data_IF_966701558317
#
_entry.id   IF_966701558317
#
_cell.length_a   1.000
_cell.length_b   1.000
_cell.length_c   1.000
_cell.angle_alpha   90.00
_cell.angle_beta   90.00
_cell.angle_gamma   90.00
#
_symmetry.space_group_name_H-M   'P 1'
#
loop_
_entity.id
_entity.type
_entity.pdbx_description
1 polymer ?
#
# COMPACT_ATOMS: atom_id res chain seq x y z
N UNK A 1 4.75 -18.90 1.74
CA UNK A 1 4.90 -18.41 3.22
C UNK A 1 3.64 -17.39 3.61
N UNK A 2 4.02 -16.57 2.90
CA UNK A 2 3.74 -14.67 3.59
C UNK A 2 2.34 -14.52 3.35
N UNK A 3 1.58 -15.10 2.40
CA UNK A 3 -0.07 -15.04 1.72
C UNK A 3 -0.60 -16.42 3.33
N UNK A 4 0.13 -17.20 3.33
CA UNK A 4 -0.23 -18.53 4.21
C UNK A 4 -0.41 -17.94 5.30
N UNK A 5 0.48 -17.04 6.20
CA UNK A 5 0.32 -16.69 7.51
C UNK A 5 -0.62 -15.42 7.36
N UNK A 6 -1.04 -14.20 6.50
CA UNK A 6 -2.18 -13.43 6.54
C UNK A 6 -3.44 -14.24 6.35
N UNK A 7 -3.28 -15.00 5.62
CA UNK A 7 -4.74 -16.15 5.72
C UNK A 7 -5.36 -16.50 7.05
N UNK A 8 -4.47 -16.88 7.37
CA UNK A 8 -4.40 -17.59 8.88
C UNK A 8 -4.74 -16.29 10.13
N UNK A 9 -4.34 -15.26 9.93
CA UNK A 9 -4.25 -14.80 11.19
C UNK A 9 -4.73 -13.11 11.14
N UNK A 10 -4.66 -12.77 9.72
CA UNK A 10 -5.86 -11.47 9.24
C UNK A 10 -7.26 -12.30 9.29
N UNK A 11 -8.23 -11.00 9.14
CA UNK A 11 -9.46 -11.29 8.79
C UNK A 11 -10.02 -10.40 8.05
N UNK A 12 -11.29 -10.05 7.61
CA UNK A 12 -11.75 -9.31 6.92
C UNK A 12 -12.50 -8.24 7.63
N UNK A 13 -12.39 -7.01 7.79
CA UNK A 13 -12.40 -6.33 8.66
C UNK A 13 -13.94 -5.96 8.97
N UNK A 14 -14.50 -5.84 7.84
CA UNK A 14 -15.93 -5.08 8.07
C UNK A 14 -17.06 -5.62 6.68
N UNK A 15 -18.28 -5.54 6.67
CA UNK A 15 -19.20 -6.26 6.25
C UNK A 15 -19.81 -7.62 5.96
N UNK A 16 -20.52 -8.00 4.87
CA UNK A 16 -21.11 -9.67 5.34
C UNK A 16 -20.33 -10.56 5.92
N UNK A 17 -18.98 -10.57 5.38
CA UNK A 17 -18.26 -11.66 5.59
C UNK A 17 -17.12 -11.31 6.86
N UNK A 18 -17.43 -10.00 7.61
CA UNK A 18 -16.64 -9.81 9.07
C UNK A 18 -16.30 -11.13 9.54
N UNK A 19 -14.69 -11.23 10.16
CA UNK A 19 -14.15 -11.91 10.99
C UNK A 19 -13.23 -12.95 10.25
N UNK A 20 -13.97 -13.13 8.95
CA UNK A 20 -13.87 -14.69 8.10
C UNK A 20 -12.37 -14.70 7.40
N UNK A 21 -11.58 -14.86 7.42
CA UNK A 21 -9.97 -15.35 6.84
C UNK A 21 -9.50 -14.46 5.99
N UNK A 22 -8.82 -13.52 5.67
CA UNK A 22 -8.49 -12.63 4.46
C UNK A 22 -7.85 -13.07 3.81
N UNK A 23 -8.43 -13.20 2.79
CA UNK A 23 -7.15 -13.70 1.46
C UNK A 23 -6.88 -12.67 0.32
N UNK A 24 -5.47 -13.03 0.16
CA UNK A 24 -5.37 -11.68 -1.16
C UNK A 24 -6.02 -12.39 -2.36
N UNK A 25 -6.67 -11.17 -3.39
CA UNK A 25 -6.67 -11.57 -4.40
C UNK A 25 -6.12 -11.59 -5.38
N UNK A 26 -5.96 -12.00 -6.39
CA UNK A 26 -4.74 -12.38 -7.44
C UNK A 26 -3.62 -11.05 -7.73
N UNK A 27 -4.52 -9.80 -7.67
CA UNK A 27 -3.59 -8.64 -7.39
C UNK A 27 -2.73 -8.12 -6.48
N UNK A 28 -3.82 -8.25 -5.52
CA UNK A 28 -3.32 -8.12 -4.27
C UNK A 28 -1.86 -9.07 -3.42
N UNK A 29 -2.12 -10.65 -4.00
CA UNK A 29 -1.06 -12.01 -4.10
C UNK A 29 0.20 -11.51 -4.86
N UNK A 30 -0.48 -10.88 -6.02
CA UNK A 30 1.20 -10.49 -6.88
C UNK A 30 1.81 -9.38 -6.60
N UNK A 31 1.12 -8.11 -5.70
CA UNK A 31 1.31 -7.06 -5.10
C UNK A 31 2.74 -7.29 -4.22
N UNK A 32 2.00 -8.93 -3.17
CA UNK A 32 2.92 -9.00 -1.47
C UNK A 32 4.14 -9.67 -2.61
N UNK A 33 3.77 -10.63 -3.33
CA UNK A 33 4.72 -11.67 -3.82
C UNK A 33 6.14 -11.07 -4.52
N UNK A 34 5.65 -10.16 -5.06
CA UNK A 34 7.07 -9.27 -5.83
C UNK A 34 7.28 -8.27 -4.74
N UNK A 35 6.44 -7.52 -3.93
CA UNK A 35 7.14 -6.62 -2.73
C UNK A 35 8.14 -7.63 -2.06
N UNK A 36 7.72 -8.66 -1.41
CA UNK A 36 8.54 -9.84 -0.78
C UNK A 36 9.58 -10.28 -1.69
N UNK A 37 9.74 -10.50 -3.11
CA UNK A 37 10.83 -11.00 -3.32
C UNK A 37 12.04 -11.12 -3.36
N UNK A 38 12.99 -11.84 -2.55
CA UNK A 38 14.06 -11.93 -1.83
C UNK A 38 14.99 -12.27 -3.29
N UNK A 39 16.02 -11.49 -3.27
CA UNK A 39 17.24 -11.13 -4.59
C UNK A 39 17.56 -12.84 -4.47
N UNK A 40 18.02 -13.40 -5.85
CA UNK A 40 18.48 -14.77 -6.20
C UNK A 40 19.89 -14.35 -5.32
N UNK A 41 20.50 -15.16 -4.91
CA UNK A 41 21.83 -15.58 -3.97
C UNK A 41 21.81 -14.57 -3.05
N UNK A 42 20.68 -13.98 -2.86
CA UNK A 42 20.57 -13.57 -0.94
C UNK A 42 21.28 -14.78 0.08
N UNK A 43 22.30 -14.50 0.78
CA UNK A 43 23.03 -15.26 1.34
C UNK A 43 22.51 -14.52 2.87
N UNK A 44 22.21 -15.19 3.43
CA UNK A 44 22.12 -15.29 5.70
C UNK A 44 23.42 -15.23 6.16
N UNK A 45 23.78 -14.05 6.77
CA UNK A 45 25.33 -13.75 6.91
C UNK A 45 25.34 -14.64 8.55
N UNK A 46 24.53 -13.81 9.67
CA UNK A 46 24.20 -14.77 10.81
C UNK A 46 22.88 -13.46 11.82
N UNK A 47 22.31 -14.67 12.85
CA UNK A 47 20.95 -14.12 13.25
C UNK A 47 21.58 -12.09 14.00
N UNK A 48 23.01 -11.80 14.28
CA UNK A 48 23.78 -10.83 14.51
C UNK A 48 23.26 -9.60 13.76
N UNK A 49 23.26 -9.81 12.20
CA UNK A 49 23.87 -9.26 11.02
C UNK A 49 22.56 -9.18 10.10
N UNK A 50 21.33 -9.46 10.03
CA UNK A 50 20.54 -9.88 9.02
C UNK A 50 20.24 -8.38 7.99
N UNK A 51 19.98 -9.40 6.76
CA UNK A 51 19.83 -8.18 5.59
C UNK A 51 19.22 -7.50 5.22
N UNK A 52 17.83 -7.58 5.94
CA UNK A 52 16.79 -6.46 6.01
C UNK A 52 16.69 -6.48 4.72
N UNK A 53 16.33 -4.88 4.54
CA UNK A 53 16.08 -4.51 2.68
C UNK A 53 16.82 -4.91 1.88
N UNK A 54 17.98 -5.50 1.91
CA UNK A 54 19.24 -5.71 1.15
C UNK A 54 18.81 -7.51 0.69
N UNK A 55 18.18 -8.03 1.71
CA UNK A 55 17.50 -9.20 0.71
C UNK A 55 16.40 -9.41 -0.27
N UNK A 56 15.72 -8.10 -0.49
CA UNK A 56 15.13 -8.28 -1.21
C UNK A 56 15.40 -7.21 -2.85
N UNK A 57 14.61 -7.98 -3.58
CA UNK A 57 14.74 -7.38 -5.32
C UNK A 57 14.34 -5.79 -5.51
N UNK A 58 13.09 -5.62 -4.38
CA UNK A 58 12.60 -4.10 -4.42
C UNK A 58 12.31 -3.73 -2.97
N UNK A 59 13.74 -2.59 -2.54
CA UNK A 59 13.53 -1.64 -1.68
C UNK A 59 12.03 -1.18 -1.06
N UNK A 60 11.38 -0.74 -2.33
CA UNK A 60 9.96 -0.32 -2.37
C UNK A 60 9.03 -0.69 -3.38
N UNK A 61 7.87 -0.50 -2.79
CA UNK A 61 6.79 -0.68 -3.69
C UNK A 61 5.83 0.89 -3.69
N UNK A 62 4.98 0.50 -5.24
CA UNK A 62 4.31 1.59 -5.53
C UNK A 62 2.91 0.92 -6.17
N UNK A 63 2.02 1.07 -5.64
CA UNK A 63 0.46 0.66 -5.96
C UNK A 63 -0.29 1.67 -6.25
N UNK A 64 -1.02 1.47 -7.63
CA UNK A 64 -1.97 2.41 -8.18
C UNK A 64 -3.01 1.80 -8.48
N UNK A 65 -3.78 1.91 -8.03
CA UNK A 65 -5.21 1.43 -8.33
C UNK A 65 -6.87 2.11 -8.25
N UNK A 66 -7.56 1.89 -8.75
CA UNK A 66 -8.81 2.77 -8.60
C UNK A 66 -9.26 2.67 -6.47
N UNK A 67 -10.40 3.61 -7.00
CA UNK A 67 -10.58 3.56 -5.03
C UNK A 67 -11.81 2.36 -5.46
N UNK A 68 -11.96 1.95 -3.72
CA UNK A 68 -12.57 1.02 -3.13
C UNK A 68 -11.91 -0.63 -3.76
N UNK A 69 -10.97 -0.84 -4.54
CA UNK A 69 -10.10 -2.08 -5.37
C UNK A 69 -9.96 -2.68 -4.00
N UNK A 70 -10.00 -1.98 -2.67
CA UNK A 70 -9.44 -3.16 -1.61
C UNK A 70 -7.54 -2.61 -1.00
N UNK A 71 -7.36 -1.60 -1.25
CA UNK A 71 -5.65 -1.33 -0.87
C UNK A 71 -5.79 -1.09 0.54
N UNK A 72 -6.68 -0.50 0.79
CA UNK A 72 -6.59 0.36 2.67
C UNK A 72 -6.60 -1.18 3.25
N UNK A 73 -7.87 -2.42 3.34
CA UNK A 73 -7.60 -3.48 3.64
C UNK A 73 -6.24 -4.85 3.54
N UNK A 74 -5.69 -4.00 2.03
CA UNK A 74 -4.44 -5.16 1.89
C UNK A 74 -3.54 -4.53 2.73
N UNK A 75 -2.98 -3.66 2.89
CA UNK A 75 -1.84 -2.46 3.86
C UNK A 75 -2.00 -2.49 4.88
N UNK A 76 -3.35 -2.94 5.48
CA UNK A 76 -3.38 -3.13 6.89
C UNK A 76 -2.86 -4.70 7.01
N UNK A 77 -3.21 -5.84 6.07
CA UNK A 77 -2.75 -6.97 6.46
C UNK A 77 -1.27 -7.13 6.02
N UNK A 78 -0.36 -6.44 5.47
CA UNK A 78 0.97 -5.78 5.19
C UNK A 78 1.42 -5.55 6.31
N UNK A 79 0.90 -4.43 7.09
CA UNK A 79 1.17 -3.80 7.81
C UNK A 79 0.92 -4.87 9.43
N UNK A 80 0.07 -5.79 9.44
CA UNK A 80 -0.03 -6.78 10.57
C UNK A 80 1.35 -8.11 10.06
N UNK A 81 1.94 -7.86 8.79
CA UNK A 81 3.02 -9.23 8.24
C UNK A 81 4.15 -8.79 8.53
N UNK A 82 4.50 -7.05 8.81
CA UNK A 82 5.43 -6.42 8.81
C UNK A 82 5.67 -6.65 10.38
N UNK A 83 4.57 -5.81 11.21
CA UNK A 83 4.72 -5.84 12.77
C UNK A 83 5.29 -7.06 13.78
N UNK A 84 4.54 -8.18 13.27
CA UNK A 84 4.62 -9.67 13.78
C UNK A 84 4.54 -10.64 13.08
N UNK A 85 4.47 -10.59 11.50
CA UNK A 85 4.67 -11.71 10.64
C UNK A 85 6.28 -11.76 10.61
N UNK A 86 6.17 -13.21 9.57
CA UNK A 86 7.83 -13.20 8.80
C UNK A 86 8.09 -12.46 7.88
N UNK A 87 8.60 -11.23 7.96
CA UNK A 87 8.85 -10.04 6.84
C UNK A 87 10.11 -10.04 6.42
N UNK A 88 10.91 -10.10 7.48
CA UNK A 88 12.67 -10.36 7.00
C UNK A 88 12.99 -11.60 6.53
N UNK A 89 13.62 -11.80 5.45
CA UNK A 89 14.43 -13.18 5.20
C UNK A 89 15.45 -13.46 6.15
N UNK A 90 15.14 -15.49 6.50
CA UNK A 90 15.73 -15.79 7.11
C UNK A 90 16.55 -17.08 6.71
N UNK A 91 17.51 -17.11 5.37
CA UNK A 91 17.39 -17.75 4.61
C UNK A 91 16.96 -18.49 3.91
N UNK A 92 17.79 -20.34 3.35
CA UNK A 92 16.96 -20.80 2.58
C UNK A 92 16.77 -22.28 3.00
N UNK A 93 15.31 -22.82 2.89
CA UNK A 93 14.89 -23.74 3.72
C UNK A 93 15.38 -24.81 3.08
N UNK A 94 16.04 -25.57 4.20
CA UNK A 94 16.37 -27.05 4.19
C UNK A 94 15.42 -28.08 3.81
N UNK A 95 15.74 -29.44 4.43
CA UNK A 95 14.81 -30.68 4.42
C UNK A 95 14.02 -30.29 5.95
N UNK A 96 12.74 -30.57 6.41
CA UNK A 96 12.15 -30.07 7.56
C UNK A 96 12.29 -28.76 8.22
N UNK A 97 12.79 -27.61 7.77
CA UNK A 97 12.59 -26.55 8.54
C UNK A 97 11.04 -26.03 8.11
N UNK A 98 10.94 -25.45 9.27
CA UNK A 98 9.27 -24.87 9.33
C UNK A 98 9.38 -23.76 10.10
N UNK A 99 7.72 -23.19 10.19
CA UNK A 99 7.90 -21.66 10.93
C UNK A 99 7.18 -22.08 12.04
N UNK A 100 7.12 -22.24 13.15
CA UNK A 100 5.84 -22.47 14.15
C UNK A 100 5.59 -21.12 15.01
N UNK A 101 4.49 -21.06 15.16
CA UNK A 101 4.07 -19.23 15.44
C UNK A 101 4.31 -19.47 16.93
N UNK A 102 4.46 -20.59 17.58
CA UNK A 102 5.23 -20.56 18.93
C UNK A 102 6.66 -20.17 19.33
N UNK A 103 7.38 -20.24 18.83
CA UNK A 103 8.51 -19.95 18.45
C UNK A 103 8.70 -18.19 18.20
N UNK A 104 7.73 -17.40 18.02
CA UNK A 104 7.37 -16.20 17.70
C UNK A 104 6.68 -15.67 19.10
N UNK A 105 6.11 -16.44 19.90
CA UNK A 105 5.04 -15.83 21.08
C UNK A 105 3.66 -15.86 20.72
N UNK A 106 3.29 -16.00 19.67
CA UNK A 106 2.27 -16.61 18.88
C UNK A 106 1.48 -17.66 19.50
N UNK A 107 -0.02 -17.27 20.34
CA UNK A 107 -0.13 -19.01 21.23
C UNK A 107 -1.74 -19.69 19.87
N UNK A 108 -1.02 -19.27 18.76
CA UNK A 108 -2.41 -19.82 17.76
C UNK A 108 -2.12 -21.02 17.32
N UNK A 109 -1.57 -21.67 17.71
CA UNK A 109 -0.91 -23.27 17.16
C UNK A 109 -0.76 -23.16 15.70
N UNK A 110 -0.24 -22.60 15.06
CA UNK A 110 -0.33 -22.69 13.39
C UNK A 110 1.12 -22.78 13.35
N UNK A 111 1.36 -23.98 12.29
CA UNK A 111 2.56 -23.83 11.75
C UNK A 111 2.86 -24.19 10.23
N UNK A 112 3.90 -23.87 9.68
CA UNK A 112 4.25 -23.83 8.19
C UNK A 112 5.31 -24.48 8.27
N UNK A 113 5.38 -25.62 7.10
CA UNK A 113 6.46 -26.54 6.78
C UNK A 113 6.75 -25.67 5.22
N UNK A 114 8.47 -25.40 5.18
CA UNK A 114 8.88 -24.87 4.32
C UNK A 114 9.05 -25.86 3.03
N UNK A 115 9.18 -25.66 1.70
CA UNK A 115 9.76 -26.32 0.69
C UNK A 115 11.42 -26.18 0.67
N UNK A 116 11.96 -27.11 0.82
CA UNK A 116 13.80 -27.43 0.02
C UNK A 116 13.76 -25.87 -0.78
N UNK A 117 14.50 -25.32 -0.23
CA UNK A 117 14.94 -23.52 -1.01
C UNK A 117 13.74 -23.01 -1.32
N UNK A 118 12.76 -22.48 -0.95
CA UNK A 118 11.59 -21.90 -0.26
C UNK A 118 12.44 -20.85 0.01
N UNK A 119 12.48 -19.21 0.33
CA UNK A 119 12.91 -18.35 1.34
C UNK A 119 12.06 -18.41 2.83
N UNK A 120 13.25 -18.39 3.58
CA UNK A 120 12.17 -18.65 4.85
C UNK A 120 12.28 -17.26 5.87
N UNK A 121 11.32 -17.01 6.47
CA UNK A 121 11.40 -15.30 6.80
C UNK A 121 11.52 -15.87 8.35
N UNK A 122 11.79 -14.41 9.19
CA UNK A 122 11.78 -14.34 10.64
C UNK A 122 10.71 -12.85 11.24
N UNK A 123 10.53 -12.51 12.17
CA UNK A 123 9.77 -11.20 12.53
C UNK A 123 10.86 -10.10 12.48
N UNK A 124 10.90 -8.90 11.73
CA UNK A 124 11.73 -7.88 12.71
C UNK A 124 11.66 -7.96 13.96
N UNK A 125 12.96 -7.73 14.57
CA UNK A 125 13.18 -7.68 15.79
C UNK A 125 13.24 -6.55 16.66
N UNK A 126 12.67 -5.46 16.07
CA UNK A 126 12.79 -4.27 16.85
C UNK A 126 11.60 -3.35 15.79
N UNK A 127 10.15 -3.47 15.36
CA UNK A 127 9.45 -3.31 14.14
C UNK A 127 9.06 -1.43 15.33
N UNK A 128 9.52 -0.54 14.63
CA UNK A 128 8.69 1.07 14.36
C UNK A 128 8.32 0.78 12.95
N UNK A 129 6.86 1.41 12.69
CA UNK A 129 6.00 1.33 11.70
C UNK A 129 5.56 2.41 11.70
N UNK A 130 5.57 2.93 10.68
CA UNK A 130 4.17 4.50 10.31
C UNK A 130 3.15 4.50 9.40
N UNK A 131 1.95 4.78 9.46
CA UNK A 131 1.24 4.96 8.58
C UNK A 131 1.17 6.10 8.42
N UNK A 132 1.05 6.54 6.98
CA UNK A 132 1.50 8.39 6.83
C UNK A 132 0.10 8.18 5.87
N UNK A 133 -0.89 9.06 5.84
CA UNK A 133 -1.31 9.45 5.00
C UNK A 133 -1.59 11.53 5.10
N UNK A 134 -2.14 12.29 4.48
CA UNK A 134 -2.30 13.62 4.43
C UNK A 134 -3.17 13.71 5.76
N UNK A 135 -4.15 13.76 6.18
CA UNK A 135 -4.92 13.48 7.68
C UNK A 135 -5.23 12.39 8.05
N UNK A 136 -6.05 12.54 9.18
CA UNK A 136 -6.25 11.16 10.19
C UNK A 136 -7.03 10.50 9.78
N UNK A 137 -8.30 11.05 9.04
CA UNK A 137 -9.10 10.51 8.68
C UNK A 137 -8.84 9.67 7.23
N UNK A 138 -7.71 9.98 6.97
CA UNK A 138 -7.07 9.35 5.70
C UNK A 138 -6.30 8.43 6.46
N UNK A 139 -5.53 8.55 7.04
CA UNK A 139 -4.45 7.23 8.16
C UNK A 139 -5.61 6.26 8.41
N UNK A 140 -7.41 6.40 8.93
CA UNK A 140 -8.14 5.46 9.24
C UNK A 140 -8.57 4.63 7.98
N UNK A 141 -8.35 4.81 6.76
CA UNK A 141 -8.85 4.15 5.92
C UNK A 141 -8.11 2.67 5.69
N UNK A 142 -6.78 2.72 6.76
CA UNK A 142 -5.74 1.62 7.04
C UNK A 142 -5.78 1.30 8.31
N UNK A 143 -5.54 2.25 8.94
CA UNK A 143 -5.88 2.03 10.70
C UNK A 143 -6.89 1.51 11.33
N UNK A 144 -7.79 1.80 10.81
CA UNK A 144 -9.58 1.01 11.02
C UNK A 144 -9.32 -0.34 11.05
N UNK A 145 -8.74 -1.00 9.61
CA UNK A 145 -9.03 -2.76 9.48
C UNK A 145 -8.34 -3.24 9.62
N UNK A 146 -6.86 -2.22 10.08
CA UNK A 146 -5.88 -3.12 10.98
C UNK A 146 -6.42 -3.46 12.49
N UNK A 147 -6.99 -2.48 12.53
CA UNK A 147 -7.28 -2.37 14.26
C UNK A 147 -8.82 -3.89 14.56
N UNK A 148 -9.44 -3.49 13.69
CA UNK A 148 -10.41 -5.06 13.15
C UNK A 148 -9.78 -6.47 12.91
N UNK A 149 -8.48 -6.28 12.21
CA UNK A 149 -7.88 -7.58 12.12
C UNK A 149 -7.28 -8.21 13.39
N UNK A 150 -6.59 -6.73 13.86
CA UNK A 150 -6.01 -7.47 15.59
C UNK A 150 -7.02 -7.86 16.62
N UNK A 151 -7.86 -7.31 16.46
CA UNK A 151 -9.03 -7.55 17.49
C UNK A 151 -10.52 -8.59 17.74
N UNK A 152 -10.20 -9.02 15.78
CA UNK A 152 -11.02 -10.64 15.38
C UNK A 152 -10.05 -11.40 15.34
N UNK A 153 -8.67 -11.19 15.13
CA UNK A 153 -7.92 -12.51 14.69
C UNK A 153 -7.26 -13.07 15.91
N UNK A 154 -6.21 -13.90 16.08
CA UNK A 154 -5.41 -14.65 16.95
C UNK A 154 -4.04 -13.30 17.27
N UNK A 155 -3.91 -12.10 16.62
CA UNK A 155 -3.15 -10.90 16.62
C UNK A 155 -3.34 -9.84 18.25
N UNK A 156 -4.44 -10.19 18.70
CA UNK A 156 -4.15 -9.67 20.23
C UNK A 156 -3.68 -10.06 21.22
N UNK A 157 -3.03 -11.06 20.74
CA UNK A 157 -1.71 -11.83 21.92
C UNK A 157 -0.42 -11.08 21.89
N UNK A 158 -0.06 -10.39 20.56
CA UNK A 158 1.01 -9.77 19.87
C UNK A 158 0.94 -7.88 19.68
N UNK A 159 -0.22 -7.95 19.57
CA UNK A 159 -0.76 -6.34 19.49
C UNK A 159 -1.52 -5.62 19.75
N UNK A 160 -1.47 -4.63 20.53
CA UNK A 160 -2.31 -3.80 21.61
C UNK A 160 -2.63 -2.75 20.99
N UNK A 161 -3.62 -2.14 20.67
CA UNK A 161 -4.21 -1.18 20.26
C UNK A 161 -4.18 -0.28 21.22
N UNK A 162 -3.59 1.29 21.34
CA UNK A 162 -3.86 2.26 22.37
C UNK A 162 -4.23 3.60 21.22
N UNK A 163 -4.26 4.51 22.51
CA UNK A 163 -4.77 5.72 21.61
C UNK A 163 -3.58 6.33 21.37
N UNK A 164 -3.54 6.31 19.62
CA UNK A 164 -2.60 6.97 19.20
C UNK A 164 -1.81 6.14 18.27
N UNK A 165 -1.77 5.12 19.05
CA UNK A 165 -0.48 4.00 18.18
C UNK A 165 -1.00 2.50 18.67
N UNK A 166 -0.32 1.94 18.06
CA UNK A 166 -0.93 0.50 18.55
C UNK A 166 0.88 -0.44 18.82
N UNK A 167 1.28 -1.08 20.03
CA UNK A 167 1.80 -1.18 20.35
C UNK A 167 2.04 -3.15 20.27
N UNK A 168 3.40 -3.04 19.78
CA UNK A 168 4.18 -5.21 19.22
C UNK A 168 4.99 -5.06 20.71
N UNK A 169 4.12 -6.50 20.87
CA UNK A 169 4.24 -7.00 22.74
C UNK A 169 4.98 -8.26 22.45
N UNK A 170 5.87 -9.02 23.44
CA UNK A 170 6.82 -9.74 23.45
C UNK A 170 8.24 -9.14 22.71
N UNK A 171 8.63 -7.76 22.59
CA UNK A 171 9.80 -7.55 22.62
C UNK A 171 11.06 -7.35 24.36
N UNK A 172 12.17 -7.19 23.59
CA UNK A 172 13.20 -6.75 25.00
C UNK A 172 13.09 -5.07 24.84
N UNK A 173 12.49 -4.30 25.14
CA UNK A 173 13.26 -2.63 25.80
C UNK A 173 11.68 -2.38 26.28
N UNK A 174 10.52 -2.13 26.50
CA UNK A 174 9.60 -1.61 27.44
C UNK A 174 8.46 -1.36 25.81
N UNK A 175 7.34 -0.23 26.41
CA UNK A 175 6.88 0.74 25.86
C UNK A 175 7.08 1.61 24.58
N UNK A 176 8.18 1.72 24.33
CA UNK A 176 7.98 3.19 23.49
C UNK A 176 9.04 2.01 22.44
N UNK A 177 9.01 1.01 22.57
CA UNK A 177 10.51 0.36 21.50
C UNK A 177 9.37 0.47 20.00
N UNK A 178 8.57 -0.69 20.04
CA UNK A 178 7.68 -1.43 18.75
C UNK A 178 6.37 -0.89 19.04
N UNK A 179 6.41 -0.08 17.60
CA UNK A 179 5.04 0.30 17.84
C UNK A 179 4.75 0.90 15.94
N UNK A 180 3.38 0.93 16.05
CA UNK A 180 2.74 1.47 14.96
C UNK A 180 2.01 2.71 15.01
N UNK A 181 2.50 3.67 14.51
CA UNK A 181 2.06 5.37 14.59
C UNK A 181 1.65 5.59 13.54
N UNK A 182 0.25 6.35 13.49
CA UNK A 182 -0.29 7.44 12.67
C UNK A 182 0.23 8.32 12.64
N UNK A 183 1.23 9.14 11.00
CA UNK A 183 1.93 10.04 10.94
C UNK A 183 0.70 10.82 9.85
N UNK A 184 0.58 11.92 9.98
CA UNK A 184 0.05 13.15 8.93
C UNK A 184 0.62 14.53 8.96
N UNK A 185 0.44 15.28 8.39
CA UNK A 185 1.01 16.50 7.94
C UNK A 185 1.66 16.89 9.16
N UNK A 186 0.66 17.08 10.01
CA UNK A 186 0.51 17.94 11.27
C UNK A 186 1.55 17.15 12.06
N UNK A 187 1.68 15.66 12.02
CA UNK A 187 2.70 15.31 13.04
C UNK A 187 3.46 14.57 13.06
N UNK A 188 4.92 15.83 12.61
CA UNK A 188 6.13 16.27 12.37
C UNK A 188 7.13 15.14 13.18
N UNK A 189 6.77 15.68 14.51
CA UNK A 189 8.06 15.21 15.59
C UNK A 189 8.26 13.51 15.80
N UNK A 190 7.26 12.83 14.88
CA UNK A 190 7.53 11.10 14.65
C UNK A 190 8.58 10.74 13.42
N UNK A 191 9.02 11.90 12.31
CA UNK A 191 8.83 11.41 11.14
C UNK A 191 10.69 11.00 11.07
N UNK A 192 11.37 11.66 12.54
CA UNK A 192 12.66 11.34 12.21
C UNK A 192 12.95 9.77 12.85
N UNK A 193 12.24 9.44 13.26
CA UNK A 193 12.18 7.44 14.10
C UNK A 193 13.16 6.73 13.30
N UNK A 194 13.93 5.61 13.64
CA UNK A 194 14.19 4.09 13.00
C UNK A 194 13.31 3.59 12.61
N UNK A 195 12.62 4.29 11.32
CA UNK A 195 11.06 3.38 11.02
C UNK A 195 12.25 1.97 10.49
N UNK A 196 11.62 0.54 10.99
CA UNK A 196 11.73 -0.27 9.67
C UNK A 196 10.83 -0.35 8.65
N UNK A 197 9.43 -0.23 8.86
CA UNK A 197 8.59 0.27 7.36
C UNK A 197 7.76 1.67 7.64
N UNK A 198 7.76 1.64 6.93
CA UNK A 198 6.48 2.83 6.41
C UNK A 198 5.55 2.55 5.02
N UNK A 199 4.48 2.76 5.40
CA UNK A 199 3.29 2.89 4.60
C UNK A 199 2.85 4.53 3.86
N UNK A 200 2.71 5.02 2.75
CA UNK A 200 2.37 6.26 2.49
C UNK A 200 0.95 5.98 1.65
N UNK A 201 0.04 6.38 2.61
CA UNK A 201 -1.40 5.81 1.85
C UNK A 201 -1.64 7.36 1.02
N UNK A 202 -2.47 7.04 0.33
CA UNK A 202 -2.83 8.54 -0.86
C UNK A 202 -1.82 9.30 -1.45
N UNK A 203 -0.40 8.67 -1.36
CA UNK A 203 0.65 9.58 -1.63
C UNK A 203 0.82 10.31 -3.25
N UNK A 204 -0.24 9.65 -3.95
CA UNK A 204 -0.83 10.80 -4.64
C UNK A 204 -1.25 12.28 -4.89
N UNK A 205 -1.80 12.23 -3.31
CA UNK A 205 -2.02 14.09 -3.14
C UNK A 205 -0.94 14.33 -2.13
N UNK A 206 0.19 13.87 -2.33
CA UNK A 206 1.35 14.75 -1.51
C UNK A 206 2.01 15.63 -2.21
N UNK A 207 2.13 16.60 -1.95
CA UNK A 207 2.30 18.11 -2.76
C UNK A 207 3.24 18.49 -1.84
N UNK A 208 4.23 20.04 -2.81
CA UNK A 208 5.27 20.38 -1.58
C UNK A 208 3.95 21.52 -1.23
N UNK A 209 3.04 21.52 -1.66
CA UNK A 209 2.09 22.76 -0.68
C UNK A 209 1.31 22.23 0.44
N UNK A 210 1.15 20.98 0.46
CA UNK A 210 1.25 20.30 1.36
C UNK A 210 1.57 19.70 2.68
N UNK A 211 2.81 19.90 2.29
CA UNK A 211 4.48 19.73 2.87
C UNK A 211 4.41 18.22 2.92
N UNK A 212 3.79 17.11 2.54
CA UNK A 212 3.94 15.86 2.85
C UNK A 212 4.96 15.33 1.72
N UNK A 213 5.94 15.63 0.83
CA UNK A 213 6.56 15.06 -0.04
C UNK A 213 7.86 15.44 0.44
N UNK A 214 7.81 16.61 1.88
CA UNK A 214 9.53 16.32 2.57
C UNK A 214 8.90 15.57 3.53
N UNK A 215 8.03 14.88 4.13
CA UNK A 215 7.84 14.10 5.03
C UNK A 215 8.21 12.92 4.08
N UNK A 216 7.41 12.26 3.14
CA UNK A 216 7.90 11.22 2.73
C UNK A 216 9.08 10.54 2.33
N UNK A 217 10.06 12.02 1.88
CA UNK A 217 11.15 11.40 1.88
C UNK A 217 12.15 11.50 3.06
N UNK A 218 11.59 12.52 4.29
CA UNK A 218 12.42 12.21 5.46
C UNK A 218 12.40 10.98 5.90
N UNK A 219 11.01 9.96 5.55
CA UNK A 219 10.59 8.71 6.16
C UNK A 219 11.63 7.85 4.91
N UNK A 220 11.35 7.69 4.35
CA UNK A 220 12.21 7.37 3.16
C UNK A 220 13.58 7.05 3.36
N UNK A 221 14.20 8.50 3.93
CA UNK A 221 15.59 8.80 4.30
C UNK A 221 16.30 7.80 5.56
N UNK A 222 14.90 8.14 6.53
CA UNK A 222 15.20 6.98 7.93
C UNK A 222 15.07 5.97 7.51
N UNK A 223 13.95 5.02 7.00
CA UNK A 223 13.53 3.55 6.53
C UNK A 223 15.25 3.25 5.48
N UNK A 224 16.34 4.10 4.89
CA UNK A 224 17.34 3.53 4.15
C UNK A 224 18.31 3.21 4.76
N UNK A 225 18.49 4.19 6.51
CA UNK A 225 19.63 4.07 6.86
C UNK A 225 19.42 2.70 8.13
N UNK A 226 18.12 2.33 8.21
CA UNK A 226 17.95 1.53 9.10
C UNK A 226 18.15 -0.21 9.14
N UNK A 227 17.36 -0.30 6.91
CA UNK A 227 17.66 -1.50 6.68
C UNK A 227 16.27 -1.70 6.01
N UNK A 228 15.20 -0.66 6.40
CA UNK A 228 13.60 -0.61 6.37
C UNK A 228 13.39 -0.37 4.61
N UNK A 229 12.52 -0.79 4.90
CA UNK A 229 11.48 -0.54 3.73
C UNK A 229 10.58 0.90 3.40
N UNK A 230 9.75 0.75 2.24
CA UNK A 230 8.29 1.69 2.02
C UNK A 230 7.85 1.66 0.87
N UNK A 231 6.30 1.54 1.40
CA UNK A 231 5.28 0.95 0.33
C UNK A 231 4.61 2.33 0.02
N UNK A 232 3.81 2.46 -1.05
CA UNK A 232 3.04 3.96 -1.10
C UNK A 232 1.94 2.66 -1.93
N UNK A 233 0.60 3.57 -1.37
CA UNK A 233 -0.82 3.49 -1.89
C UNK A 233 -1.79 4.60 -2.70
N UNK A 234 -2.00 4.19 -3.91
CA UNK A 234 -3.06 5.31 -4.34
C UNK A 234 -3.47 5.13 -5.38
N UNK A 235 -4.44 6.25 -5.79
CA UNK A 235 -5.41 6.37 -6.77
C UNK A 235 -4.35 6.97 -7.96
N UNK A 236 -4.96 6.97 -9.48
CA UNK A 236 -4.13 7.64 -10.04
C UNK A 236 -4.43 9.23 -10.06
N UNK A 237 -3.32 9.85 -10.17
CA UNK A 237 -3.31 11.40 -9.12
C UNK A 237 -3.31 12.36 -10.49
N UNK A 238 -3.19 13.90 -10.18
CA UNK A 238 -3.24 14.95 -11.61
C UNK A 238 -1.54 15.02 -11.47
N UNK A 239 -1.94 14.63 -13.12
CA UNK A 239 0.29 14.31 -13.11
C UNK A 239 0.28 16.40 -13.42
N UNK A 240 -0.19 17.31 -13.16
CA UNK A 240 -0.01 18.93 -12.65
C UNK A 240 0.78 18.78 -11.51
N UNK A 241 0.24 18.17 -10.57
CA UNK A 241 0.77 18.21 -8.86
C UNK A 241 1.89 17.68 -8.73
N UNK A 242 2.78 17.54 -9.33
CA UNK A 242 3.71 16.87 -9.03
C UNK A 242 3.73 16.45 -8.12
N UNK A 243 3.05 15.08 -7.06
CA UNK A 243 3.04 14.22 -6.22
C UNK A 243 4.03 13.68 -5.91
N UNK A 244 4.09 12.81 -4.43
CA UNK A 244 4.96 11.93 -4.37
C UNK A 244 4.96 10.72 -5.08
N UNK A 245 3.70 10.18 -5.23
CA UNK A 245 2.80 9.19 -6.50
C UNK A 245 3.98 9.73 -7.79
N UNK A 246 3.87 10.74 -8.36
CA UNK A 246 3.94 11.36 -9.85
C UNK A 246 5.60 11.22 -9.66
N UNK A 247 6.58 11.82 -8.56
CA UNK A 247 7.95 11.09 -8.59
C UNK A 247 8.44 9.60 -8.31
N UNK A 248 7.95 9.04 -7.96
CA UNK A 248 8.04 7.42 -7.54
C UNK A 248 8.13 6.89 -8.90
N UNK A 249 6.43 6.96 -9.61
CA UNK A 249 6.30 6.64 -10.84
C UNK A 249 7.09 7.19 -12.11
N UNK A 250 7.73 8.01 -11.86
CA UNK A 250 8.35 8.17 -13.16
C UNK A 250 10.56 8.35 -13.01
N UNK A 251 10.47 7.67 -11.52
CA UNK A 251 11.72 7.08 -11.27
C UNK A 251 12.27 6.20 -12.04
N UNK A 252 13.50 6.28 -12.55
CA UNK A 252 14.28 5.50 -13.19
C UNK A 252 15.14 4.43 -12.43
N UNK A 253 14.94 4.42 -11.17
CA UNK A 253 15.15 3.01 -9.93
C UNK A 253 14.62 1.68 -10.55
N UNK A 254 15.11 0.33 -10.48
CA UNK A 254 14.97 -0.41 -10.88
C UNK A 254 14.51 -1.47 -9.68
N UNK A 255 14.81 -1.09 -8.37
CA UNK A 255 14.84 -1.82 -7.15
C UNK A 255 13.34 -1.25 -6.88
N UNK A 256 12.46 -0.81 -7.44
CA UNK A 256 10.79 0.26 -7.13
C UNK A 256 10.13 -0.60 -8.10
N UNK A 257 9.13 -1.73 -7.38
CA UNK A 257 8.51 -2.53 -7.54
C UNK A 257 7.12 -1.41 -8.00
N UNK A 258 6.76 -1.21 -9.21
CA UNK A 258 5.26 -0.51 -9.58
C UNK A 258 4.68 -1.21 -10.16
N UNK A 259 2.95 -1.12 -9.26
CA UNK A 259 1.95 -2.06 -9.66
C UNK A 259 1.12 -0.73 -10.29
N UNK A 260 0.66 -0.25 -11.63
CA UNK A 260 -0.17 0.51 -11.63
C UNK A 260 -1.24 -0.24 -13.63
N UNK A 261 -1.93 -0.56 -13.37
CA UNK A 261 -2.92 -1.03 -14.20
C UNK A 261 -3.81 -0.29 -14.93
N UNK A 262 -3.30 0.63 -15.93
CA UNK A 262 -3.65 1.62 -16.90
C UNK A 262 -4.02 0.98 -18.00
N UNK A 263 -5.56 1.48 -18.26
CA UNK A 263 -6.27 0.35 -19.52
C UNK A 263 -5.67 0.94 -20.41
N UNK A 264 -6.46 0.15 -21.92
CA UNK A 264 -5.95 0.33 -23.29
C UNK A 264 -6.08 1.59 -24.00
N UNK A 265 -4.97 2.43 -24.38
CA UNK A 265 -5.08 4.17 -24.96
C UNK A 265 -6.11 4.02 -25.96
N UNK A 266 -6.61 2.98 -26.22
CA UNK A 266 -7.49 3.35 -27.96
C UNK A 266 -8.97 3.03 -27.42
N UNK A 267 -9.18 2.96 -25.83
CA UNK A 267 -10.75 3.08 -25.01
C UNK A 267 -10.86 4.51 -24.81
N UNK A 268 -12.08 4.95 -25.17
CA UNK A 268 -12.65 6.32 -24.78
C UNK A 268 -13.67 6.35 -23.44
N UNK A 269 -12.85 6.89 -22.20
CA UNK A 269 -14.03 7.43 -21.24
C UNK A 269 -15.09 7.90 -21.44
N UNK A 270 -15.89 8.44 -22.24
CA UNK A 270 -16.70 9.35 -22.33
C UNK A 270 -17.64 8.24 -22.89
N UNK A 271 -17.17 6.99 -23.85
CA UNK A 271 -17.99 5.98 -24.73
C UNK A 271 -18.02 5.22 -23.60
N UNK A 272 -20.10 5.17 -23.02
CA UNK A 272 -20.32 4.12 -22.68
C UNK A 272 -19.71 2.31 -22.73
N UNK A 273 -19.54 1.85 -23.72
CA UNK A 273 -19.47 0.09 -24.06
C UNK A 273 -17.65 0.87 -23.63
N UNK A 274 -17.01 1.52 -24.06
CA UNK A 274 -15.42 1.68 -23.74
C UNK A 274 -15.13 1.50 -22.31
N UNK A 275 -15.83 2.65 -21.48
CA UNK A 275 -16.30 2.66 -20.02
C UNK A 275 -16.12 1.72 -19.46
N UNK A 276 -17.08 0.75 -19.89
CA UNK A 276 -17.19 -0.39 -19.28
C UNK A 276 -16.44 -1.43 -19.40
N UNK A 277 -15.70 -1.85 -20.37
CA UNK A 277 -14.20 -2.50 -20.74
C UNK A 277 -12.67 -1.78 -20.06
N UNK A 278 -12.69 -0.50 -19.42
CA UNK A 278 -12.28 0.52 -19.00
C UNK A 278 -12.11 -0.03 -17.32
N UNK A 279 -13.16 -0.07 -16.59
CA UNK A 279 -13.72 -0.59 -15.26
C UNK A 279 -13.52 -1.98 -15.44
N UNK A 280 -13.63 -2.94 -16.57
CA UNK A 280 -13.70 -4.66 -16.06
C UNK A 280 -12.47 -4.79 -15.97
N UNK A 281 -10.97 -4.23 -17.14
CA UNK A 281 -9.96 -3.99 -16.53
C UNK A 281 -9.15 -3.51 -15.51
N UNK A 282 -9.35 -2.69 -15.14
CA UNK A 282 -8.73 -1.72 -13.79
C UNK A 282 -9.63 -2.47 -12.50
N UNK A 283 -10.68 -3.15 -12.53
CA UNK A 283 -11.32 -3.33 -11.43
C UNK A 283 -10.81 -4.85 -11.11
N UNK A 284 -10.24 -5.62 -12.37
CA UNK A 284 -9.98 -7.16 -12.65
C UNK A 284 -9.20 -7.56 -11.18
N UNK A 285 -9.58 -8.48 -10.52
CA UNK A 285 -9.15 -9.43 -9.08
C UNK A 285 -9.73 -8.38 -8.14
N UNK A 286 -10.90 -7.77 -8.03
CA UNK A 286 -11.82 -7.00 -6.79
C UNK A 286 -13.21 -7.81 -6.82
N UNK A 287 -12.84 -8.81 -6.78
CA UNK A 287 -14.73 -9.67 -6.63
C UNK A 287 -16.15 -8.90 -5.89
N UNK A 288 -15.38 -7.84 -4.85
CA UNK A 288 -16.67 -7.34 -3.83
C UNK A 288 -16.76 -5.98 -4.49
N UNK A 289 -16.50 -5.72 -5.41
CA UNK A 289 -16.41 -4.12 -6.25
C UNK A 289 -18.21 -4.81 -7.55
N UNK A 290 -18.91 -4.37 -6.86
CA UNK A 290 -19.99 -4.25 -8.29
C UNK A 290 -19.59 -2.90 -9.31
N UNK A 291 -19.59 -3.65 -10.59
CA UNK A 291 -19.14 -2.59 -11.50
C UNK A 291 -20.50 -1.34 -12.09
N UNK A 292 -21.55 -2.01 -11.31
CA UNK A 292 -22.80 -1.32 -12.27
C UNK A 292 -23.07 0.20 -11.19
N UNK A 293 -22.33 -0.17 -10.07
CA UNK A 293 -22.22 0.84 -9.11
C UNK A 293 -21.67 1.93 -9.11
N UNK A 294 -19.83 1.27 -9.54
CA UNK A 294 -19.15 2.15 -9.75
C UNK A 294 -19.66 2.94 -11.13
N UNK A 295 -20.09 2.34 -12.24
CA UNK A 295 -20.36 2.94 -13.15
C UNK A 295 -21.58 4.21 -13.07
N UNK A 296 -22.64 4.56 -12.41
CA UNK A 296 -23.53 5.14 -11.98
C UNK A 296 -22.71 6.26 -11.41
N UNK A 297 -22.21 6.13 -10.53
CA UNK A 297 -21.11 6.76 -9.90
C UNK A 297 -20.36 8.00 -10.49
N UNK A 298 -19.40 6.99 -11.42
CA UNK A 298 -18.83 7.14 -12.45
C UNK A 298 -19.41 8.48 -13.53
N UNK A 299 -20.32 7.89 -14.20
CA UNK A 299 -21.47 8.82 -14.93
C UNK A 299 -22.27 10.32 -14.26
N UNK A 300 -22.31 9.97 -12.88
CA UNK A 300 -22.71 11.52 -12.60
C UNK A 300 -21.40 12.45 -12.08
N UNK A 301 -21.04 11.79 -11.26
CA UNK A 301 -19.24 12.65 -11.29
C UNK A 301 -18.67 12.98 -12.84
N UNK A 302 -18.63 12.41 -13.77
CA UNK A 302 -18.71 13.13 -15.43
C UNK A 302 -19.45 14.33 -15.57
N UNK A 303 -20.64 14.26 -15.05
CA UNK A 303 -21.28 15.69 -15.59
C UNK A 303 -20.81 17.10 -15.17
N UNK A 304 -19.70 17.22 -14.00
CA UNK A 304 -18.89 18.13 -12.85
C UNK A 304 -17.50 18.02 -13.07
N UNK A 305 -16.60 16.44 -13.24
CA UNK A 305 -15.62 16.90 -13.30
C UNK A 305 -15.02 15.31 -13.86
N UNK A 306 -14.83 15.83 -15.48
CA UNK A 306 -14.88 14.28 -16.16
C UNK A 306 -13.43 13.38 -15.65
N UNK A 307 -12.30 14.72 -15.56
CA UNK A 307 -11.26 14.19 -15.29
C UNK A 307 -10.77 13.79 -13.71
N UNK A 308 -11.66 13.91 -12.79
CA UNK A 308 -11.49 13.49 -11.82
C UNK A 308 -12.27 12.14 -12.13
N UNK A 309 -13.23 11.88 -12.22
CA UNK A 309 -14.41 10.37 -12.80
C UNK A 309 -13.25 9.48 -13.37
N UNK A 310 -12.29 10.06 -14.67
CA UNK A 310 -11.31 9.27 -14.91
C UNK A 310 -10.36 8.61 -14.45
N UNK A 311 -9.70 9.55 -13.84
CA UNK A 311 -9.12 9.68 -12.65
C UNK A 311 -9.26 8.39 -11.64
N UNK A 312 -10.35 8.04 -10.25
CA UNK A 312 -10.80 7.92 -9.86
C UNK A 312 -10.94 6.30 -10.09
N UNK A 313 -12.09 6.30 -11.22
CA UNK A 313 -12.48 4.87 -11.59
C UNK A 313 -11.93 4.42 -12.42
N UNK A 314 -11.34 4.81 -13.48
CA UNK A 314 -10.77 4.83 -14.72
C UNK A 314 -9.24 4.57 -14.88
N UNK A 315 -8.58 5.03 -13.30
CA UNK A 315 -7.30 4.36 -13.26
C UNK A 315 -6.32 5.29 -14.44
N UNK A 316 -6.44 6.61 -14.74
CA UNK A 316 -5.83 7.26 -15.71
C UNK A 316 -5.71 8.37 -15.11
N UNK A 317 -3.93 8.96 -16.09
CA UNK A 317 -3.31 10.22 -15.31
C UNK A 317 -4.04 11.25 -16.34
N UNK A 318 -5.55 11.86 -16.02
CA UNK A 318 -5.62 13.09 -16.75
C UNK A 318 -5.79 14.41 -15.67
N UNK A 319 -5.23 15.34 -16.25
CA UNK A 319 -4.83 16.22 -15.44
C UNK A 319 -5.88 17.33 -15.34
N UNK A 320 -6.84 17.78 -14.20
CA UNK A 320 -7.72 18.86 -14.37
C UNK A 320 -7.78 19.79 -15.25
N UNK A 321 -8.81 19.62 -16.15
CA UNK A 321 -9.15 20.98 -16.86
C UNK A 321 -9.09 22.21 -15.74
N UNK A 322 -7.72 22.88 -16.27
CA UNK A 322 -7.87 24.61 -15.83
C UNK A 322 -8.89 25.20 -16.35
N UNK A 323 -9.92 25.85 -15.02
CA UNK A 323 -11.06 26.81 -14.82
C UNK A 323 -10.34 27.98 -15.71
N UNK A 324 -9.02 28.07 -16.30
CA UNK A 324 -8.48 29.33 -16.54
C UNK A 324 -8.87 29.59 -17.97
N UNK A 325 -8.69 28.43 -18.82
CA UNK A 325 -9.55 28.52 -20.30
C UNK A 325 -10.42 27.54 -20.18
N UNK A 326 -12.14 28.82 -20.45
CA UNK A 326 -13.27 27.60 -20.80
C UNK A 326 -12.62 26.69 -22.40
N UNK A 327 -13.35 25.67 -22.42
CA UNK A 327 -13.00 24.98 -23.47
C UNK A 327 -13.28 25.44 -24.89
N UNK A 328 -12.64 25.59 -26.15
CA UNK A 328 -13.58 27.03 -26.54
C UNK A 328 -13.39 28.45 -26.76
N UNK A 329 -12.49 28.63 -25.81
CA UNK A 329 -12.30 30.25 -25.98
C UNK A 329 -11.24 30.83 -26.70
N UNK A 330 -10.12 29.43 -26.61
CA UNK A 330 -9.28 30.18 -27.32
C UNK A 330 -9.41 30.01 -29.05
N UNK A 331 -10.18 29.41 -29.35
CA UNK A 331 -10.78 29.17 -30.87
C UNK A 331 -11.66 29.70 -31.30
N UNK A 332 -12.38 30.26 -29.85
CA UNK A 332 -13.68 31.51 -30.25
C UNK A 332 -12.86 33.01 -30.59
N UNK A 333 -11.64 33.28 -30.23
CA UNK A 333 -10.96 34.03 -30.42
C UNK A 333 -10.21 33.85 -31.97
N UNK A 334 -10.04 33.20 -32.28
CA UNK A 334 -9.04 33.21 -33.71
C UNK A 334 -10.38 32.73 -35.08
N UNK A 335 -11.11 32.58 -34.33
CA UNK A 335 -12.36 32.60 -35.64
C UNK A 335 -13.28 34.01 -35.79
N UNK A 336 -13.19 34.41 -35.13
CA UNK A 336 -13.72 36.50 -34.80
C UNK A 336 -12.74 36.90 -35.84
N UNK A 337 -11.28 36.52 -35.04
CA UNK A 337 -10.30 37.46 -36.18
C UNK A 337 -10.08 36.87 -37.75
N UNK A 338 -10.53 35.74 -38.39
CA UNK A 338 -10.83 35.50 -39.24
C UNK A 338 -12.20 35.68 -40.28
N UNK A 339 -13.47 36.24 -39.39
CA UNK A 339 -14.17 37.01 -39.83
C UNK A 339 -14.47 38.66 -40.13
N UNK A 340 -13.30 38.96 -39.45
CA UNK A 340 -12.78 40.50 -40.09
C UNK A 340 -11.89 41.05 -40.55
#
# INVERSE_FOLDING_TARGET
>A
MGEAWVKRHCCIPDGFRRGAAFEWSDWQFWCGANYYRVRAGAEWESDDQPLFNQAFTYRRAQIVAPQKTGKGPWSASITCLEAVGPSQFLGWAGSGDGWACSDWGCGCGWEYEYLPGEPMGMRHPSPVIQLTANNEEQVGNVYRPLTAMIKLGPLSDLMAVREGFIRILGSVGGEDFDRIDAVTSSARGRVGNPVSWVLQDESGLYTQANKMVGIAETQRRGAAGMGGRTMETTNAWDPSENSTAQRTYQSQAKDIFKFFRIPPAGLSWGNKRDRRKILRYVYDGSPWVNLDSIEAEAVELNELDPAQAERFFGNRLVARAGTWLPDGLWESRYAEALAS
#
